data_IF_152897806167
#
_entry.id   IF_152897806167
#
_cell.length_a   1.000
_cell.length_b   1.000
_cell.length_c   1.000
_cell.angle_alpha   90.00
_cell.angle_beta   90.00
_cell.angle_gamma   90.00
#
_symmetry.space_group_name_H-M   'P 1'
#
loop_
_entity.id
_entity.type
_entity.pdbx_description
1 polymer ?
#
# COMPACT_ATOMS: atom_id res chain seq x y z
N UNK A 1 13.14 -29.07 18.70
CA UNK A 1 13.06 -28.11 17.77
C UNK A 1 12.18 -27.89 18.02
N UNK A 2 12.24 -27.42 18.81
CA UNK A 2 11.40 -26.57 18.79
C UNK A 2 10.82 -25.73 17.81
N UNK A 3 10.76 -25.66 17.17
CA UNK A 3 10.71 -25.21 16.78
C UNK A 3 9.79 -23.43 17.06
N UNK A 4 10.19 -22.78 17.87
CA UNK A 4 9.59 -21.93 17.65
C UNK A 4 8.41 -21.11 16.97
N UNK A 5 7.31 -21.74 16.67
CA UNK A 5 6.56 -20.67 15.51
C UNK A 5 6.55 -19.56 16.42
N UNK A 6 6.79 -18.82 15.24
CA UNK A 6 6.40 -17.65 15.81
C UNK A 6 5.57 -16.89 15.38
N UNK A 7 4.88 -16.28 16.28
CA UNK A 7 3.46 -15.40 16.34
C UNK A 7 3.19 -14.83 15.42
N UNK A 8 1.76 -14.64 14.46
CA UNK A 8 1.17 -13.89 13.77
C UNK A 8 1.06 -12.54 14.32
N UNK A 9 1.67 -11.31 13.71
CA UNK A 9 0.86 -10.10 14.87
C UNK A 9 -0.82 -10.00 13.56
N UNK A 10 -1.33 -9.52 14.82
CA UNK A 10 -2.88 -9.26 14.60
C UNK A 10 -2.84 -7.75 13.99
N UNK A 11 -3.80 -7.90 13.32
CA UNK A 11 -3.60 -6.14 12.76
C UNK A 11 -5.78 -5.85 12.70
N UNK A 12 -5.62 -5.09 12.34
CA UNK A 12 -7.17 -4.26 12.44
C UNK A 12 -7.85 -4.58 10.97
N UNK A 13 -8.77 -4.15 11.01
CA UNK A 13 -9.50 -3.94 9.49
C UNK A 13 -8.88 -2.58 8.38
N UNK A 14 -8.59 -1.51 9.30
CA UNK A 14 -7.39 -0.34 8.70
C UNK A 14 -6.39 -0.75 9.51
N UNK A 15 -5.23 0.19 8.83
CA UNK A 15 -3.70 0.26 9.74
C UNK A 15 -3.15 1.36 9.29
N UNK A 16 -2.18 2.07 9.89
CA UNK A 16 -1.12 2.92 9.70
C UNK A 16 0.02 2.15 9.20
N UNK A 17 0.35 2.27 7.75
CA UNK A 17 1.82 1.73 7.58
C UNK A 17 2.87 2.79 6.59
N UNK A 18 3.90 2.29 6.44
CA UNK A 18 5.47 3.39 5.68
C UNK A 18 5.05 2.05 4.31
N UNK A 19 5.80 3.20 3.26
CA UNK A 19 6.26 2.82 1.86
C UNK A 19 7.53 2.94 1.94
N UNK A 20 8.66 2.77 2.76
CA UNK A 20 10.08 3.39 3.02
C UNK A 20 10.94 3.58 1.33
N UNK A 21 10.76 2.62 0.18
CA UNK A 21 11.30 2.39 -0.56
C UNK A 21 10.92 3.78 -1.53
N UNK A 22 9.88 4.39 -1.21
CA UNK A 22 9.01 5.27 -1.77
C UNK A 22 9.22 7.03 -0.96
N UNK A 23 9.70 6.66 0.43
CA UNK A 23 10.03 7.88 1.02
C UNK A 23 8.26 8.01 1.62
N UNK A 24 7.49 7.24 2.00
CA UNK A 24 6.17 7.34 1.84
C UNK A 24 6.09 7.07 3.60
N UNK A 25 6.25 8.26 4.61
CA UNK A 25 6.55 7.76 5.66
C UNK A 25 5.13 7.13 6.14
N UNK A 26 3.84 7.39 5.54
CA UNK A 26 2.81 7.16 6.51
C UNK A 26 1.67 6.97 5.37
N UNK A 27 0.98 6.16 5.88
CA UNK A 27 -0.17 5.84 4.49
C UNK A 27 -1.15 4.92 5.48
N UNK A 28 -2.65 5.38 5.13
CA UNK A 28 -3.53 4.40 5.56
C UNK A 28 -4.28 3.66 5.03
N UNK A 29 -4.37 2.29 5.36
CA UNK A 29 -4.53 1.42 4.79
C UNK A 29 -5.79 0.41 4.88
N UNK A 30 -6.47 0.21 4.07
CA UNK A 30 -7.51 -0.65 4.55
C UNK A 30 -7.13 -2.55 4.12
N UNK A 31 -7.86 -3.33 4.68
CA UNK A 31 -7.06 -4.51 4.51
C UNK A 31 -7.80 -5.15 4.50
N UNK A 32 -7.65 -6.05 2.77
CA UNK A 32 -8.62 -6.28 1.89
C UNK A 32 -8.77 -7.81 1.73
N UNK A 33 -8.69 -8.42 2.48
CA UNK A 33 -8.69 -10.15 2.32
C UNK A 33 -9.07 -10.62 0.98
N UNK A 34 -10.58 -10.20 0.22
CA UNK A 34 -10.95 -10.36 -0.89
C UNK A 34 -10.30 -10.20 -1.60
N UNK A 35 -9.58 -9.35 -1.79
CA UNK A 35 -8.20 -8.72 -3.09
C UNK A 35 -7.20 -9.65 -2.76
N UNK A 36 -6.78 -9.97 -3.99
CA UNK A 36 -5.40 -10.95 -4.26
C UNK A 36 -4.27 -10.42 -3.87
N UNK A 37 -4.00 -8.81 -4.77
CA UNK A 37 -3.09 -8.16 -4.87
C UNK A 37 -3.20 -7.02 -3.84
N UNK A 38 -2.31 -6.20 -3.70
CA UNK A 38 -2.30 -4.62 -2.73
C UNK A 38 -2.73 -4.33 -3.57
N UNK A 39 -3.33 -2.78 -3.67
CA UNK A 39 -3.32 -1.60 -4.45
C UNK A 39 -2.89 -0.55 -3.81
N UNK A 40 -2.13 0.36 -4.60
CA UNK A 40 -1.84 1.77 -4.27
C UNK A 40 -2.69 2.86 -5.02
N UNK A 41 -3.48 3.90 -4.72
CA UNK A 41 -3.85 4.97 -5.77
C UNK A 41 -3.02 5.92 -5.81
N UNK A 42 -2.73 6.21 -7.14
CA UNK A 42 -1.99 7.14 -7.66
C UNK A 42 -2.21 8.08 -9.14
N UNK A 43 -1.31 9.36 -8.85
CA UNK A 43 -1.68 10.04 -9.70
C UNK A 43 -1.03 10.31 -10.75
N UNK A 44 -0.68 10.82 -11.86
CA UNK A 44 0.26 11.12 -12.79
C UNK A 44 0.88 10.07 -13.44
N UNK A 45 0.23 8.85 -13.50
CA UNK A 45 0.75 7.61 -13.77
C UNK A 45 1.25 7.69 -15.33
N UNK A 46 2.43 7.77 -15.53
CA UNK A 46 3.11 7.16 -17.02
C UNK A 46 4.22 6.27 -16.89
N UNK A 47 4.23 5.38 -17.89
CA UNK A 47 5.08 4.28 -18.50
C UNK A 47 6.39 5.48 -18.74
N UNK A 48 7.33 4.54 -18.57
CA UNK A 48 8.18 4.90 -19.48
C UNK A 48 9.57 4.19 -19.53
N UNK A 49 9.90 3.96 -20.56
CA UNK A 49 11.41 3.30 -20.54
C UNK A 49 12.61 3.36 -20.33
N UNK A 50 14.00 2.90 -19.61
CA UNK A 50 14.74 3.61 -19.40
C UNK A 50 15.78 2.16 -19.75
N UNK A 51 17.16 2.64 -19.91
CA UNK A 51 17.78 1.05 -20.41
C UNK A 51 17.34 -0.18 -20.08
N UNK A 52 16.44 0.04 -21.23
CA UNK A 52 15.38 -1.29 -21.62
C UNK A 52 14.57 -2.02 -20.63
N UNK A 53 14.31 -1.12 -19.54
CA UNK A 53 13.23 -1.81 -18.41
C UNK A 53 12.59 -0.53 -18.00
N UNK A 54 11.43 -1.30 -18.38
CA UNK A 54 9.83 -0.65 -18.18
C UNK A 54 9.80 -0.51 -16.60
N UNK A 55 9.46 1.11 -16.89
CA UNK A 55 9.36 1.88 -15.74
C UNK A 55 8.40 2.93 -15.38
N UNK A 56 7.81 3.07 -14.29
CA UNK A 56 6.65 4.01 -13.98
C UNK A 56 6.74 4.99 -12.94
N UNK A 57 6.19 6.11 -13.53
CA UNK A 57 6.46 7.63 -12.64
C UNK A 57 5.08 7.63 -12.23
N UNK A 58 4.99 7.79 -11.05
CA UNK A 58 3.69 8.54 -10.24
C UNK A 58 3.71 9.52 -9.13
N UNK A 59 2.70 10.10 -8.54
CA UNK A 59 2.34 10.37 -7.46
C UNK A 59 1.49 9.84 -6.40
N UNK A 60 1.57 10.19 -5.44
CA UNK A 60 0.47 9.29 -4.26
C UNK A 60 0.69 10.60 -3.22
N UNK A 61 -0.84 10.75 -2.97
CA UNK A 61 -1.18 11.80 -2.07
C UNK A 61 -1.60 10.81 -1.06
N UNK A 62 -0.89 10.88 0.39
CA UNK A 62 -1.07 9.72 1.05
C UNK A 62 -1.86 9.90 2.49
N UNK A 63 -2.20 11.51 2.62
CA UNK A 63 -3.51 11.66 2.97
C UNK A 63 -4.46 11.85 2.06
N UNK A 64 -5.57 11.01 2.93
CA UNK A 64 -6.69 11.16 2.02
C UNK A 64 -7.75 12.73 1.47
N UNK A 65 -7.45 13.73 3.02
CA UNK A 65 -8.21 14.85 2.85
C UNK A 65 -7.12 15.83 2.62
N UNK A 66 -5.68 15.54 2.44
CA UNK A 66 -4.96 16.38 2.52
C UNK A 66 -3.79 16.32 0.67
N UNK A 67 -4.27 17.38 -0.19
CA UNK A 67 -3.65 17.17 -1.13
C UNK A 67 -2.47 17.94 -1.41
N UNK A 68 -1.95 18.48 -0.16
CA UNK A 68 -0.75 19.42 -0.35
C UNK A 68 0.48 18.81 0.05
N UNK A 69 0.26 17.06 0.53
CA UNK A 69 1.12 16.58 0.63
C UNK A 69 1.27 15.71 -0.25
N UNK A 70 2.52 15.59 -1.14
CA UNK A 70 2.30 14.50 -1.97
C UNK A 70 3.82 14.04 -2.42
N UNK A 71 3.84 12.72 -2.53
CA UNK A 71 5.02 11.89 -2.76
C UNK A 71 5.79 11.54 -4.45
N UNK A 72 6.51 11.67 -5.05
CA UNK A 72 6.79 11.35 -6.41
C UNK A 72 7.46 10.30 -6.06
N UNK A 73 6.99 9.00 -7.50
CA UNK A 73 7.66 7.85 -7.27
C UNK A 73 8.13 7.76 -8.50
N UNK A 74 9.34 6.57 -8.61
CA UNK A 74 9.57 5.95 -10.05
C UNK A 74 9.72 4.51 -9.32
N UNK A 75 9.26 3.78 -9.89
CA UNK A 75 9.31 2.10 -9.60
C UNK A 75 9.37 1.13 -10.80
N UNK A 76 10.46 0.02 -11.06
CA UNK A 76 10.03 -1.02 -12.03
C UNK A 76 9.27 -1.67 -12.12
N UNK A 77 8.69 -1.66 -13.75
CA UNK A 77 7.14 -2.46 -13.79
C UNK A 77 7.78 -4.33 -13.46
N UNK A 78 6.90 -5.12 -12.78
CA UNK A 78 7.36 -6.44 -12.89
C UNK A 78 6.51 -7.24 -13.61
N UNK A 79 5.24 -6.65 -13.71
CA UNK A 79 4.00 -7.01 -14.29
C UNK A 79 3.33 -6.47 -14.79
N UNK A 80 2.27 -6.91 -15.72
CA UNK A 80 0.91 -5.80 -15.89
C UNK A 80 -0.13 -7.11 -15.81
N UNK A 81 -1.34 -6.67 -14.91
CA UNK A 81 -2.19 -7.78 -14.68
C UNK A 81 -3.46 -6.86 -14.97
N UNK A 82 -4.69 -8.11 -15.24
CA UNK A 82 -6.10 -7.69 -15.27
C UNK A 82 -6.86 -7.52 -13.50
N UNK A 83 -6.83 -6.67 -12.83
CA UNK A 83 -7.72 -6.37 -11.60
C UNK A 83 -9.46 -6.44 -12.12
N UNK A 84 -10.34 -7.42 -11.14
CA UNK A 84 -11.58 -6.92 -11.60
C UNK A 84 -11.91 -6.70 -9.96
N UNK A 85 -12.62 -5.40 -10.24
CA UNK A 85 -13.38 -4.57 -9.09
C UNK A 85 -14.50 -5.84 -8.46
N UNK A 86 -14.75 -5.04 -7.03
CA UNK A 86 -16.13 -5.63 -7.02
C UNK A 86 -17.55 -5.51 -7.70
N UNK A 87 -17.22 -4.56 -8.15
CA UNK A 87 -18.21 -4.36 -9.20
C UNK A 87 -18.53 -4.27 -10.49
N UNK A 88 -17.43 -6.15 -11.05
CA UNK A 88 -17.30 -5.88 -11.92
C UNK A 88 -16.63 -5.39 -13.34
N UNK A 89 -16.21 -4.82 -13.07
CA UNK A 89 -15.22 -4.02 -13.77
C UNK A 89 -13.48 -4.22 -13.69
N UNK A 90 -13.21 -4.54 -14.60
CA UNK A 90 -11.72 -4.78 -15.21
C UNK A 90 -11.24 -3.51 -15.67
N UNK A 91 -9.67 -3.47 -15.63
CA UNK A 91 -8.86 -2.65 -15.85
C UNK A 91 -7.74 -3.61 -15.58
N UNK A 92 -6.43 -3.17 -16.51
CA UNK A 92 -5.30 -3.37 -16.83
C UNK A 92 -4.43 -2.36 -15.64
N UNK A 93 -3.56 -2.98 -14.93
CA UNK A 93 -2.93 -2.22 -13.94
C UNK A 93 -0.93 -2.87 -14.10
N UNK A 94 -0.25 -1.70 -13.89
CA UNK A 94 0.86 -2.14 -13.68
C UNK A 94 1.13 -2.50 -12.45
N UNK A 95 2.27 -3.06 -11.79
CA UNK A 95 2.11 -3.86 -10.76
C UNK A 95 3.99 -4.09 -10.43
N UNK A 96 4.23 -3.46 -9.21
CA UNK A 96 5.39 -2.95 -8.89
C UNK A 96 5.60 -3.90 -7.29
N UNK A 97 6.89 -3.95 -6.99
CA UNK A 97 7.14 -4.64 -5.68
C UNK A 97 8.28 -3.78 -5.34
N UNK A 98 8.17 -3.48 -3.70
CA UNK A 98 8.40 -2.57 -2.56
C UNK A 98 7.95 -2.97 -1.42
N UNK A 99 9.00 -2.62 -0.70
CA UNK A 99 8.90 -3.09 0.90
C UNK A 99 7.48 -2.28 2.01
N UNK A 100 7.01 -2.99 2.21
CA UNK A 100 6.16 -1.76 3.54
C UNK A 100 6.54 -2.36 5.14
N UNK A 101 6.26 -1.51 5.55
CA UNK A 101 6.85 -1.59 7.23
C UNK A 101 5.37 -0.86 7.89
N UNK A 102 4.85 -2.28 8.34
CA UNK A 102 4.05 -2.04 9.12
C UNK A 102 4.38 -2.41 11.01
N UNK A 103 4.31 -1.95 11.51
CA UNK A 103 4.51 -1.94 13.01
C UNK A 103 5.90 -2.20 13.58
N UNK A 104 6.56 -3.38 13.71
CA UNK A 104 7.75 -3.82 13.85
C UNK A 104 8.25 -4.17 12.61
N UNK A 105 7.73 -5.27 11.56
CA UNK A 105 7.93 -5.77 10.72
C UNK A 105 7.90 -5.25 9.62
N UNK A 106 8.45 -5.11 8.55
CA UNK A 106 9.00 -5.24 6.81
C UNK A 106 8.87 -6.52 6.19
N UNK A 107 8.33 -6.38 4.92
CA UNK A 107 8.56 -7.41 4.06
C UNK A 107 8.14 -6.90 2.55
N UNK A 108 8.41 -7.58 1.59
CA UNK A 108 8.41 -7.03 0.28
C UNK A 108 6.84 -7.50 -0.47
N UNK A 109 6.14 -6.70 -0.83
CA UNK A 109 4.61 -7.02 -1.26
C UNK A 109 4.72 -6.59 -2.99
N UNK A 110 3.49 -7.15 -3.56
CA UNK A 110 3.30 -6.20 -4.49
C UNK A 110 2.46 -5.58 -4.71
N UNK A 111 2.46 -4.65 -5.31
CA UNK A 111 1.55 -2.94 -5.40
C UNK A 111 1.03 -3.09 -6.83
N UNK A 112 -0.78 -3.10 -7.25
CA UNK A 112 -0.89 -2.41 -8.65
C UNK A 112 -1.37 -1.29 -8.47
N UNK A 113 -1.23 -0.44 -9.35
CA UNK A 113 -0.56 1.05 -9.04
C UNK A 113 -2.31 1.77 -9.84
N UNK A 114 -3.65 2.11 -9.37
CA UNK A 114 -4.90 2.22 -10.37
C UNK A 114 -5.02 4.15 -9.64
N UNK A 115 -5.57 4.69 -10.77
CA UNK A 115 -5.82 6.18 -10.44
C UNK A 115 -7.38 6.30 -10.50
N UNK A 116 -7.75 5.21 -9.81
CA UNK A 116 -9.60 5.14 -9.74
C UNK A 116 -9.71 6.04 -8.52
N UNK A 117 -10.62 6.90 -8.85
CA UNK A 117 -11.19 7.76 -7.91
C UNK A 117 -12.36 7.51 -6.94
N UNK A 118 -13.28 6.14 -7.02
CA UNK A 118 -13.55 5.47 -5.98
C UNK A 118 -12.99 5.05 -4.99
N UNK A 119 -11.78 5.06 -5.09
CA UNK A 119 -10.73 4.65 -3.89
C UNK A 119 -10.88 5.43 -2.59
N UNK A 120 -11.55 4.93 -1.54
CA UNK A 120 -11.84 5.53 -0.51
C UNK A 120 -10.99 5.84 0.55
N UNK A 121 -9.95 4.86 0.15
CA UNK A 121 -8.35 4.66 1.38
C UNK A 121 -7.64 4.89 -0.03
N UNK A 122 -6.05 5.62 0.28
CA UNK A 122 -5.18 5.72 -0.77
C UNK A 122 -4.33 4.24 -0.56
N UNK A 123 -4.85 3.54 -0.31
CA UNK A 123 -4.04 2.05 -0.23
C UNK A 123 -4.84 0.99 0.04
N UNK A 124 -4.80 -0.49 -0.61
CA UNK A 124 -5.73 -1.75 0.09
C UNK A 124 -4.56 -2.50 0.35
N UNK A 125 -4.50 -3.39 1.18
CA UNK A 125 -3.70 -4.15 1.82
C UNK A 125 -4.27 -5.57 1.39
N UNK A 126 -3.93 -6.27 0.46
CA UNK A 126 -4.47 -8.14 -0.13
C UNK A 126 -3.96 -8.61 0.49
N UNK A 127 -4.47 -10.04 0.14
CA UNK A 127 -4.16 -11.07 0.51
C UNK A 127 -2.90 -11.77 0.25
N UNK A 128 -2.34 -11.46 -0.49
CA UNK A 128 -1.47 -11.76 -1.30
C UNK A 128 0.21 -11.49 0.41
N UNK A 129 -0.22 -10.01 0.28
CA UNK A 129 0.63 -9.55 1.66
C UNK A 129 0.16 -9.85 3.21
N UNK A 130 -1.02 -10.80 3.27
CA UNK A 130 -1.29 -11.14 4.68
C UNK A 130 -1.01 -12.47 5.09
N UNK A 131 -1.05 -13.27 4.04
CA UNK A 131 -0.95 -14.47 4.21
C UNK A 131 -0.17 -15.27 4.91
N UNK A 132 0.43 -15.81 5.71
CA UNK A 132 1.03 -16.53 6.60
C UNK A 132 2.30 -15.51 7.61
N UNK A 133 1.52 -14.27 7.56
CA UNK A 133 2.57 -13.41 8.57
C UNK A 133 1.55 -12.73 9.45
N UNK A 134 0.52 -12.34 9.07
CA UNK A 134 -0.90 -11.70 9.94
C UNK A 134 -1.77 -12.14 10.34
N UNK A 135 -2.81 -11.61 10.93
CA UNK A 135 -3.71 -12.15 11.54
C UNK A 135 -4.99 -10.73 11.60
N UNK A 136 -5.77 -11.18 10.24
CA UNK A 136 -6.65 -9.99 10.73
C UNK A 136 -8.06 -9.81 11.67
N UNK A 137 -7.97 -8.98 12.44
CA UNK A 137 -9.24 -8.99 13.13
C UNK A 137 -10.25 -7.63 12.93
N UNK A 138 -11.33 -8.27 11.61
CA UNK A 138 -11.95 -7.41 11.24
C UNK A 138 -13.02 -6.30 12.16
N UNK A 139 -12.59 -6.47 13.49
CA UNK A 139 -13.45 -5.77 14.47
C UNK A 139 -13.08 -4.56 14.92
N UNK A 140 -11.24 -4.71 14.71
CA UNK A 140 -10.34 -3.86 15.22
C UNK A 140 -9.90 -3.08 14.32
N UNK A 141 -9.44 -1.45 14.47
CA UNK A 141 -8.58 -1.11 13.89
C UNK A 141 -7.61 0.00 14.67
N UNK A 142 -6.09 -0.16 13.79
CA UNK A 142 -5.29 0.17 13.91
C UNK A 142 -4.40 -0.47 15.57
N UNK A 143 -4.59 -1.50 15.18
CA UNK A 143 -3.93 -2.33 16.30
C UNK A 143 -2.48 -2.17 16.44
N UNK A 144 -1.57 -2.27 15.57
CA UNK A 144 -0.07 -1.68 15.15
C UNK A 144 -0.08 -0.18 15.77
N UNK A 145 -0.98 0.81 16.32
CA UNK A 145 -0.75 2.37 16.75
C UNK A 145 -1.41 3.34 15.77
N UNK A 146 -1.63 4.79 16.17
CA UNK A 146 -1.47 5.37 15.52
C UNK A 146 -0.53 6.50 15.18
N UNK A 147 0.83 5.91 16.02
CA UNK A 147 1.96 7.20 15.81
C UNK A 147 2.32 7.95 14.31
N UNK A 148 2.01 6.65 13.60
CA UNK A 148 2.06 6.87 12.32
C UNK A 148 1.26 7.93 11.44
N UNK A 149 0.05 8.75 11.96
CA UNK A 149 -0.95 9.06 11.93
C UNK A 149 -0.26 10.48 12.21
N UNK A 150 0.27 10.89 12.79
CA UNK A 150 0.98 12.01 13.24
C UNK A 150 1.97 12.81 12.42
N UNK A 151 2.90 11.85 11.62
CA UNK A 151 3.74 12.25 11.09
C UNK A 151 3.75 13.98 10.00
N UNK A 152 2.56 13.65 9.18
CA UNK A 152 2.60 14.77 8.78
C UNK A 152 1.77 15.87 9.65
N UNK A 153 1.23 16.24 10.65
CA UNK A 153 0.79 17.17 10.88
C UNK A 153 1.66 18.38 11.85
N UNK A 154 3.08 17.09 11.90
CA UNK A 154 4.09 18.28 12.31
C UNK A 154 4.82 19.50 11.66
N UNK A 155 4.57 19.36 10.14
CA UNK A 155 4.44 20.26 9.30
C UNK A 155 3.82 21.40 8.62
N UNK A 156 2.39 20.81 9.64
CA UNK A 156 1.71 21.97 9.98
C UNK A 156 1.94 23.56 10.77
N UNK A 157 2.78 23.05 11.86
CA UNK A 157 3.00 23.57 12.58
C UNK A 157 4.33 24.78 12.51
N UNK A 158 4.10 25.75 11.58
CA UNK A 158 4.82 26.38 10.69
C UNK A 158 4.32 28.01 10.91
#
# INVERSE_FOLDING_TARGET
MSKLKQEKMVIGWREWLALPDFGIQAIKAKVDTGARTSALHTFGLEPFEKDGTLKVKFTVHPLQRRKGIEVSCVADVVDRRRVTSSAGQSEMRYVIQTTVALGEIRWPIELTLTNRRSMRFRMLLGRAAITGRLLVDPAKSYLTGRKLSKIYSVTKKK
#
